data_IF_831759744445
#
_entry.id   IF_831759744445
#
_cell.length_a   1.000
_cell.length_b   1.000
_cell.length_c   1.000
_cell.angle_alpha   90.00
_cell.angle_beta   90.00
_cell.angle_gamma   90.00
#
_symmetry.space_group_name_H-M   'P 1'
#
loop_
_entity.id
_entity.type
_entity.pdbx_description
1 polymer ?
#
# COMPACT_ATOMS: atom_id res chain seq x y z
N UNK A 1 22.79 8.93 0.18
CA UNK A 1 21.17 8.51 0.03
C UNK A 1 19.95 9.88 -0.24
N UNK A 2 19.25 9.66 -1.38
CA UNK A 2 18.27 10.65 -1.45
C UNK A 2 17.74 11.82 -0.49
N UNK A 3 18.02 10.80 1.11
CA UNK A 3 17.99 11.57 2.46
C UNK A 3 18.53 12.92 3.16
N UNK A 4 20.18 12.80 2.39
CA UNK A 4 21.17 13.91 2.17
C UNK A 4 20.52 15.05 2.04
N UNK A 5 19.98 14.56 0.87
CA UNK A 5 19.32 16.03 0.02
C UNK A 5 18.17 16.45 0.54
N UNK A 6 17.03 16.03 1.63
CA UNK A 6 15.83 16.23 2.00
C UNK A 6 15.68 16.04 3.47
N UNK A 7 16.65 17.41 4.16
CA UNK A 7 17.27 17.32 5.25
C UNK A 7 17.51 16.58 6.45
N UNK A 8 18.20 15.03 6.12
CA UNK A 8 18.26 13.82 6.55
C UNK A 8 16.78 13.38 7.13
N UNK A 9 15.57 13.85 6.23
CA UNK A 9 14.18 13.24 6.98
C UNK A 9 14.17 11.69 6.59
N UNK A 10 14.56 10.75 7.68
CA UNK A 10 14.39 9.62 8.13
C UNK A 10 12.55 8.91 6.86
N UNK A 11 13.07 7.75 6.11
CA UNK A 11 12.50 7.25 5.06
C UNK A 11 11.26 6.46 6.10
N UNK A 12 9.49 7.11 5.59
CA UNK A 12 8.54 5.77 5.79
C UNK A 12 8.44 4.63 5.03
N UNK A 13 9.36 3.89 5.88
CA UNK A 13 8.40 2.39 4.54
C UNK A 13 7.16 1.67 5.23
N UNK A 14 6.41 1.41 3.52
CA UNK A 14 5.71 1.09 3.23
C UNK A 14 5.13 -0.20 2.72
N UNK A 15 4.37 -1.11 2.66
CA UNK A 15 3.54 -2.01 1.41
C UNK A 15 2.59 -1.44 1.06
N UNK A 16 1.74 -1.48 -0.02
CA UNK A 16 0.79 -1.21 0.08
C UNK A 16 -0.49 -2.55 0.47
N UNK A 17 0.26 -3.90 0.40
CA UNK A 17 -0.73 -5.07 0.71
C UNK A 17 -1.45 -4.28 1.96
N UNK A 18 -1.09 -3.75 3.03
CA UNK A 18 -1.86 -3.27 4.21
C UNK A 18 -2.80 -2.19 3.70
N UNK A 19 -3.26 -2.18 2.54
CA UNK A 19 -3.91 -0.92 1.59
C UNK A 19 -5.15 -1.43 0.91
N UNK A 20 -4.37 -2.48 -0.48
CA UNK A 20 -5.23 -2.73 -1.32
C UNK A 20 -4.54 -4.60 -1.79
N UNK A 21 -5.31 -4.86 -2.85
CA UNK A 21 -4.71 -6.28 -3.20
C UNK A 21 -3.48 -6.27 -3.53
N UNK A 22 -2.60 -5.52 -4.18
CA UNK A 22 -1.38 -5.76 -4.55
C UNK A 22 -0.39 -4.95 -4.17
N UNK A 23 0.90 -6.07 -4.08
CA UNK A 23 2.18 -5.21 -2.58
C UNK A 23 3.03 -4.72 -3.59
N UNK A 24 3.34 -3.55 -3.32
CA UNK A 24 3.92 -2.42 -3.67
C UNK A 24 4.85 -1.62 -2.54
N UNK A 25 5.87 -2.60 -1.93
CA UNK A 25 7.07 -1.67 -1.55
C UNK A 25 7.71 -0.44 -1.35
N UNK A 26 7.66 0.88 -0.91
CA UNK A 26 8.11 2.36 -1.23
C UNK A 26 8.52 2.80 0.05
N UNK A 27 9.58 3.33 -0.09
CA UNK A 27 9.64 4.80 0.80
C UNK A 27 9.52 6.13 0.75
N UNK A 28 8.23 6.77 1.75
CA UNK A 28 8.26 8.21 1.41
C UNK A 28 8.73 8.91 2.32
N UNK A 29 9.47 9.86 1.64
CA UNK A 29 10.09 10.94 2.56
C UNK A 29 9.25 12.44 2.41
N UNK A 30 8.74 12.35 3.91
CA UNK A 30 8.19 13.72 3.82
C UNK A 30 8.46 14.83 4.92
N UNK A 31 8.04 15.67 5.66
CA UNK A 31 7.64 16.61 6.43
C UNK A 31 6.35 16.58 7.12
N UNK A 32 5.37 15.73 6.94
CA UNK A 32 3.89 15.67 6.65
C UNK A 32 3.53 15.34 8.62
N UNK A 33 2.38 15.47 9.22
CA UNK A 33 1.94 14.70 10.58
C UNK A 33 1.69 13.61 10.39
N UNK A 34 1.87 12.72 11.43
CA UNK A 34 1.66 11.48 11.09
C UNK A 34 0.04 11.15 12.35
N UNK A 35 0.13 12.11 12.62
CA UNK A 35 -1.28 12.05 13.65
C UNK A 35 -2.68 12.51 13.12
N UNK A 36 -3.64 11.44 13.19
CA UNK A 36 -5.16 12.09 12.93
C UNK A 36 -4.76 11.48 11.60
N UNK A 37 -3.80 10.48 11.03
CA UNK A 37 -4.35 10.17 9.41
C UNK A 37 -5.44 9.26 9.80
N UNK A 38 -6.43 9.29 8.72
CA UNK A 38 -7.61 8.50 8.30
C UNK A 38 -7.58 7.73 6.83
N UNK A 39 -7.88 6.33 6.81
CA UNK A 39 -7.83 5.48 5.74
C UNK A 39 -8.88 6.27 4.38
N UNK A 40 -8.77 6.50 3.39
CA UNK A 40 -9.55 6.73 2.38
C UNK A 40 -10.75 5.67 2.34
N UNK A 41 -11.89 6.12 2.11
CA UNK A 41 -13.24 6.19 1.74
C UNK A 41 -13.84 5.81 0.41
N UNK A 42 -14.86 4.55 0.37
CA UNK A 42 -14.42 3.74 0.66
C UNK A 42 -13.41 2.82 0.67
N UNK A 43 -13.15 1.94 1.60
CA UNK A 43 -11.60 0.80 2.19
C UNK A 43 -11.36 0.43 0.66
N UNK A 44 -10.53 0.69 -0.17
CA UNK A 44 -9.60 -0.05 -1.45
C UNK A 44 -9.96 -1.85 -0.80
N UNK A 45 -10.35 -2.66 -1.82
CA UNK A 45 -10.28 -4.38 -1.51
C UNK A 45 -9.00 -4.70 -1.57
N UNK A 46 -8.98 -5.75 -0.22
CA UNK A 46 -7.47 -6.13 0.05
C UNK A 46 -6.95 -7.36 -0.44
N UNK A 47 -7.84 -7.94 -1.36
CA UNK A 47 -7.44 -9.61 -1.66
C UNK A 47 -7.90 -9.73 -3.24
N UNK A 48 -7.53 -10.20 -3.82
CA UNK A 48 -7.61 -10.33 -5.14
C UNK A 48 -9.00 -10.89 -5.88
N UNK A 49 -9.98 -11.68 -5.21
CA UNK A 49 -11.22 -12.32 -5.13
C UNK A 49 -12.18 -11.25 -4.66
N UNK A 50 -11.46 -10.32 -4.14
CA UNK A 50 -12.47 -8.80 -4.17
C UNK A 50 -12.43 -7.54 -4.89
N UNK A 51 -10.84 -7.62 -5.32
CA UNK A 51 -10.63 -6.42 -6.61
C UNK A 51 -11.21 -7.17 -7.83
N UNK A 52 -11.51 -8.42 -8.15
CA UNK A 52 -11.39 -9.10 -9.53
C UNK A 52 -12.63 -10.38 -8.92
N UNK A 53 -14.58 -9.78 -9.02
CA UNK A 53 -15.05 -11.28 -8.88
C UNK A 53 -14.98 -11.91 -10.01
N UNK A 54 -14.65 -11.95 -11.18
CA UNK A 54 -15.00 -13.32 -12.16
C UNK A 54 -13.29 -13.80 -12.45
N UNK A 55 -12.77 -13.45 -11.22
CA UNK A 55 -10.90 -14.62 -11.45
C UNK A 55 -10.91 -15.93 -10.86
N UNK A 56 -12.46 -15.71 -9.64
CA UNK A 56 -12.71 -16.88 -9.09
C UNK A 56 -12.77 -17.92 -10.27
N UNK A 57 -13.64 -17.91 -10.75
CA UNK A 57 -13.82 -19.27 -11.73
C UNK A 57 -13.00 -19.79 -12.75
N UNK A 58 -11.80 -19.62 -12.63
CA UNK A 58 -10.69 -19.78 -13.54
C UNK A 58 -9.17 -20.10 -12.38
N UNK A 59 -9.29 -19.38 -11.17
CA UNK A 59 -8.41 -19.50 -10.40
C UNK A 59 -8.12 -21.21 -10.30
N UNK A 60 -6.89 -21.76 -10.45
CA UNK A 60 -6.73 -23.13 -10.16
C UNK A 60 -6.94 -23.21 -8.93
N UNK A 61 -6.93 -24.68 -7.59
CA UNK A 61 -6.90 -24.54 -6.40
C UNK A 61 -5.15 -24.79 -6.19
N UNK A 62 -4.26 -24.80 -6.91
CA UNK A 62 -3.07 -24.73 -6.41
C UNK A 62 -2.24 -23.26 -6.83
N UNK A 63 -2.97 -22.52 -7.44
CA UNK A 63 -2.52 -20.90 -6.85
C UNK A 63 -2.93 -20.50 -6.13
#
# INVERSE_FOLDING_TARGET
MISRFLYDIELEFVDSDFICAAARKRGYIHNLPVQNRSPVDPLPPKTIFKAFLYVVEWLSSWD
#
